data_IF_655901107328
#
_entry.id   IF_655901107328
#
_cell.length_a   1.000
_cell.length_b   1.000
_cell.length_c   1.000
_cell.angle_alpha   90.00
_cell.angle_beta   90.00
_cell.angle_gamma   90.00
#
_symmetry.space_group_name_H-M   'P 1'
#
loop_
_entity.id
_entity.type
_entity.pdbx_description
1 polymer ?
#
# COMPACT_ATOMS: atom_id res chain seq x y z
N UNK A 1 7.73 1.63 22.85
CA UNK A 1 6.86 0.00 21.77
C UNK A 1 5.96 1.05 21.12
N UNK A 2 5.21 0.96 19.61
CA UNK A 2 4.55 1.37 19.29
C UNK A 2 3.01 -0.26 19.15
N UNK A 3 2.21 -0.20 19.86
CA UNK A 3 1.28 -1.38 20.15
C UNK A 3 0.44 -1.61 18.61
N UNK A 4 1.28 -1.62 17.26
CA UNK A 4 0.72 -2.02 16.36
C UNK A 4 1.22 -3.30 15.53
N UNK A 5 0.54 -4.08 15.59
CA UNK A 5 0.55 -5.83 15.53
C UNK A 5 0.92 -6.03 14.32
N UNK A 6 1.67 -7.16 13.48
CA UNK A 6 2.21 -7.64 12.34
C UNK A 6 1.35 -8.61 11.90
N UNK A 7 0.78 -7.84 10.64
CA UNK A 7 -0.10 -8.96 9.59
C UNK A 7 0.72 -9.09 8.97
N UNK A 8 0.54 -10.50 8.36
CA UNK A 8 1.68 -11.37 7.19
C UNK A 8 0.08 -11.26 6.07
N UNK A 9 0.76 -11.63 4.88
CA UNK A 9 -0.13 -12.22 3.64
C UNK A 9 -0.21 -13.86 3.87
N UNK A 10 -2.02 -14.07 3.93
CA UNK A 10 -2.42 -15.19 3.49
C UNK A 10 -1.54 -15.92 2.71
N UNK A 11 -1.13 -17.40 2.79
CA UNK A 11 -0.93 -18.04 2.12
C UNK A 11 -2.09 -18.36 0.70
N UNK A 12 -1.35 -18.15 -0.61
CA UNK A 12 -2.39 -18.17 -1.24
C UNK A 12 -3.10 -17.14 -1.74
N UNK A 13 -3.27 -16.25 -1.15
CA UNK A 13 -4.05 -14.81 -1.24
C UNK A 13 -3.08 -13.83 -2.56
N UNK A 14 -2.30 -13.58 -3.39
CA UNK A 14 -1.37 -12.43 -4.19
C UNK A 14 -2.85 -11.12 -4.03
N UNK A 15 -4.06 -11.27 -3.67
CA UNK A 15 -4.83 -10.13 -4.31
C UNK A 15 -4.84 -8.86 -2.89
N UNK A 16 -3.98 -9.45 -1.89
CA UNK A 16 -3.78 -9.25 -0.96
C UNK A 16 -2.37 -7.87 -0.35
N UNK A 17 -1.84 -8.47 -1.52
CA UNK A 17 -0.18 -7.52 -2.32
C UNK A 17 -0.71 -6.35 -3.07
N UNK A 18 -1.82 -6.67 -3.79
CA UNK A 18 -1.95 -6.09 -5.15
C UNK A 18 -2.08 -4.13 -5.02
N UNK A 19 -2.16 -3.71 -3.73
CA UNK A 19 -1.70 -2.21 -3.67
C UNK A 19 -0.62 -2.21 -4.13
N UNK A 20 0.56 -2.81 -3.01
CA UNK A 20 1.64 -2.03 -2.97
C UNK A 20 2.55 -2.85 -4.22
N UNK A 21 2.10 -3.80 -4.83
CA UNK A 21 2.34 -3.92 -5.99
C UNK A 21 2.11 -3.09 -7.21
N UNK A 22 0.68 -2.60 -7.25
CA UNK A 22 0.51 -1.27 -7.99
C UNK A 22 1.42 0.16 -7.74
N UNK A 23 1.73 0.03 -6.93
CA UNK A 23 2.06 1.34 -6.32
C UNK A 23 4.02 1.20 -7.02
N UNK A 24 4.56 0.12 -6.68
CA UNK A 24 6.06 -0.15 -6.98
C UNK A 24 5.90 0.21 -8.79
N UNK A 25 4.53 -0.54 -8.77
CA UNK A 25 4.51 -0.63 -10.58
C UNK A 25 4.57 0.96 -10.78
N UNK A 26 4.00 1.55 -10.18
CA UNK A 26 4.07 3.13 -10.28
C UNK A 26 5.19 3.76 -10.71
N UNK A 27 5.94 3.52 -9.21
CA UNK A 27 7.34 4.30 -8.77
C UNK A 27 8.07 3.87 -10.09
N UNK A 28 8.62 2.68 -9.98
CA UNK A 28 9.59 2.11 -11.09
C UNK A 28 9.42 2.37 -12.77
N UNK A 29 7.93 2.67 -13.38
CA UNK A 29 7.73 3.42 -14.38
C UNK A 29 7.71 4.82 -14.60
N UNK A 30 7.92 5.42 -13.82
CA UNK A 30 7.63 6.79 -14.01
C UNK A 30 8.42 7.51 -13.17
N UNK A 31 9.21 6.88 -12.31
CA UNK A 31 10.94 7.76 -11.70
C UNK A 31 11.85 6.68 -11.82
N UNK A 32 11.50 5.78 -11.73
CA UNK A 32 13.47 5.20 -11.58
C UNK A 32 13.61 4.93 -12.80
N UNK A 33 12.64 4.41 -13.77
CA UNK A 33 13.33 3.82 -15.27
C UNK A 33 13.87 5.04 -15.88
N UNK A 34 13.02 6.56 -15.64
CA UNK A 34 12.74 7.86 -16.61
C UNK A 34 14.17 8.58 -15.98
N UNK A 35 14.59 8.86 -15.01
CA UNK A 35 15.36 9.53 -13.84
C UNK A 35 16.93 8.73 -13.76
N UNK A 36 17.93 9.71 -13.76
CA UNK A 36 19.07 9.03 -13.97
C UNK A 36 19.09 9.85 -12.48
N UNK A 37 20.30 9.69 -11.80
CA UNK A 37 20.71 10.02 -10.25
C UNK A 37 22.06 10.41 -10.00
N UNK A 38 22.30 11.67 -10.09
CA UNK A 38 23.64 12.49 -10.26
C UNK A 38 24.57 11.37 -8.83
N UNK A 39 23.33 11.71 -7.67
CA UNK A 39 23.71 12.14 -5.85
C UNK A 39 22.74 11.45 -5.28
N UNK A 40 23.15 10.85 -3.83
CA UNK A 40 22.15 10.22 -3.17
C UNK A 40 21.09 11.32 -3.12
N UNK A 41 21.57 12.64 -2.56
CA UNK A 41 20.85 13.62 -2.69
C UNK A 41 19.75 14.21 -3.10
N UNK A 42 20.05 13.92 -5.06
CA UNK A 42 19.16 14.67 -5.86
C UNK A 42 18.65 13.35 -5.88
N UNK A 43 18.59 11.85 -6.17
CA UNK A 43 17.78 10.44 -5.38
C UNK A 43 16.87 11.28 -4.55
N UNK A 44 16.98 11.33 -2.94
CA UNK A 44 15.87 11.87 -2.15
C UNK A 44 14.74 13.01 -2.75
N UNK A 45 15.76 13.98 -3.19
CA UNK A 45 14.93 15.35 -3.87
C UNK A 45 13.70 14.42 -4.79
N UNK A 46 13.85 13.91 -6.10
CA UNK A 46 13.54 13.34 -6.88
C UNK A 46 12.30 12.75 -6.24
N UNK A 47 12.53 11.79 -5.28
CA UNK A 47 11.77 10.82 -5.07
C UNK A 47 10.60 11.56 -3.96
N UNK A 48 10.84 12.39 -3.35
CA UNK A 48 10.02 13.21 -2.55
C UNK A 48 9.28 13.91 -3.25
N UNK A 49 9.80 14.86 -4.73
CA UNK A 49 9.03 15.47 -5.21
C UNK A 49 7.65 14.03 -6.15
N UNK A 50 8.23 12.83 -6.87
CA UNK A 50 7.25 12.42 -7.20
C UNK A 50 6.44 11.62 -6.00
N UNK A 51 6.73 11.90 -4.63
CA UNK A 51 6.24 11.47 -3.57
C UNK A 51 4.58 12.41 -3.59
N UNK A 52 5.34 13.61 -3.03
CA UNK A 52 4.26 14.72 -3.46
C UNK A 52 3.41 14.89 -4.37
N UNK A 53 3.75 14.72 -5.39
CA UNK A 53 2.70 14.72 -6.93
C UNK A 53 1.85 12.88 -7.01
N UNK A 54 2.54 12.35 -6.12
CA UNK A 54 1.60 11.04 -6.62
C UNK A 54 0.14 11.15 -5.34
N UNK A 55 0.40 11.56 -4.19
CA UNK A 55 0.10 11.63 -3.31
C UNK A 55 -1.40 12.81 -3.09
N UNK A 56 -1.06 14.12 -3.71
CA UNK A 56 -1.09 15.57 -3.87
C UNK A 56 -2.00 15.68 -4.91
N UNK A 57 -1.76 15.29 -6.34
CA UNK A 57 -1.91 16.42 -7.28
C UNK A 57 -2.30 15.28 -8.05
N UNK A 58 -1.60 13.85 -8.16
CA UNK A 58 -2.40 12.31 -9.28
C UNK A 58 -3.84 12.35 -8.70
N UNK A 59 -4.70 11.66 -9.70
CA UNK A 59 -5.72 11.20 -9.39
C UNK A 59 -5.75 9.80 -9.49
N UNK A 60 -6.30 9.12 -9.06
CA UNK A 60 -6.80 7.44 -9.50
C UNK A 60 -7.97 6.72 -8.96
N UNK A 61 -8.23 6.27 -10.10
CA UNK A 61 -9.40 5.80 -10.50
C UNK A 61 -9.98 4.91 -9.90
N UNK A 62 -8.86 4.21 -8.96
CA UNK A 62 -9.22 3.01 -7.86
C UNK A 62 -9.84 4.07 -6.93
N UNK A 63 -9.72 5.36 -6.43
CA UNK A 63 -9.76 6.23 -5.22
C UNK A 63 -11.14 7.09 -5.88
N UNK A 64 -12.01 6.67 -7.19
CA UNK A 64 -12.79 7.81 -8.11
C UNK A 64 -12.06 8.90 -8.68
N UNK A 65 -11.00 8.99 -9.17
CA UNK A 65 -10.72 10.03 -9.62
C UNK A 65 -10.25 10.96 -8.40
N UNK A 66 -9.86 10.59 -7.07
CA UNK A 66 -8.76 11.68 -6.11
C UNK A 66 -7.81 10.97 -6.19
N UNK A 67 -7.13 12.51 -5.27
CA UNK A 67 -6.30 11.87 -5.16
C UNK A 67 -5.71 11.42 -3.16
N UNK A 68 -5.06 10.77 -3.13
CA UNK A 68 -4.50 10.30 -2.27
C UNK A 68 -4.75 10.89 -0.77
N UNK A 69 -4.19 12.11 -0.64
CA UNK A 69 -4.62 12.90 0.14
C UNK A 69 -6.55 13.23 0.60
N UNK A 70 -7.15 13.13 -0.71
CA UNK A 70 -8.65 14.23 -0.68
C UNK A 70 -9.12 12.62 -0.49
N UNK A 71 -8.79 11.44 -0.85
CA UNK A 71 -9.52 9.93 -0.09
C UNK A 71 -9.08 9.95 1.24
N UNK A 72 -8.36 10.17 1.93
CA UNK A 72 -7.84 10.69 3.26
C UNK A 72 -8.77 11.17 3.88
N UNK A 73 -8.52 12.27 3.13
CA UNK A 73 -9.54 13.61 4.27
C UNK A 73 -11.13 13.23 3.92
N UNK A 74 -11.58 12.87 3.16
CA UNK A 74 -12.94 12.19 3.01
C UNK A 74 -13.02 11.04 3.56
N UNK A 75 -12.06 10.06 4.32
CA UNK A 75 -12.47 8.99 5.36
C UNK A 75 -12.74 9.49 6.67
N UNK A 76 -11.95 10.69 6.81
CA UNK A 76 -11.84 11.68 8.25
C UNK A 76 -13.14 12.37 8.38
N UNK A 77 -13.94 12.64 7.41
CA UNK A 77 -15.00 13.29 7.72
C UNK A 77 -16.12 12.54 7.75
N UNK A 78 -16.16 11.41 6.97
CA UNK A 78 -17.14 10.25 7.22
C UNK A 78 -17.22 9.64 8.57
N UNK A 79 -15.82 8.85 9.12
CA UNK A 79 -15.57 8.44 10.07
C UNK A 79 -14.91 9.53 11.29
N UNK A 80 -15.79 10.57 12.22
CA UNK A 80 -15.00 10.94 12.94
C UNK A 80 -13.73 10.14 13.86
N UNK A 81 -12.92 10.53 13.54
CA UNK A 81 -11.83 9.80 14.40
C UNK A 81 -11.77 8.66 14.19
N UNK A 82 -11.64 7.67 12.77
CA UNK A 82 -11.29 6.74 12.32
C UNK A 82 -11.57 5.31 13.43
N UNK A 83 -12.17 4.84 13.34
CA UNK A 83 -12.09 3.23 14.22
C UNK A 83 -12.36 2.29 12.88
N UNK A 84 -10.85 1.54 12.63
CA UNK A 84 -11.39 0.32 11.93
C UNK A 84 -11.88 0.46 10.48
N UNK A 85 -10.39 0.60 9.81
CA UNK A 85 -9.91 0.06 8.47
C UNK A 85 -8.86 -1.18 8.74
N UNK A 86 -9.68 -1.98 9.32
CA UNK A 86 -8.98 -4.04 9.59
C UNK A 86 -10.04 -4.46 8.85
N UNK A 87 -9.50 -5.37 8.03
CA UNK A 87 -10.16 -6.36 6.93
C UNK A 87 -10.91 -6.94 8.07
N UNK A 88 -12.20 -7.26 7.15
CA UNK A 88 -13.67 -8.70 8.02
C UNK A 88 -12.90 -9.40 7.69
N UNK A 89 -12.40 -9.89 8.83
CA UNK A 89 -12.58 -11.54 9.38
C UNK A 89 -13.98 -12.18 8.93
N UNK A 90 -14.01 -12.75 7.47
CA UNK A 90 -14.89 -14.21 7.92
C UNK A 90 -14.05 -14.73 7.98
N UNK A 91 -14.53 -15.93 9.60
CA UNK A 91 -14.34 -16.58 10.22
C UNK A 91 -14.29 -17.92 9.60
N UNK A 92 -13.62 -18.24 8.39
CA UNK A 92 -13.64 -19.86 8.06
C UNK A 92 -12.54 -20.04 8.53
N UNK A 93 -13.20 -21.28 9.92
CA UNK A 93 -12.65 -22.31 10.14
C UNK A 93 -11.94 -23.23 9.05
N UNK A 94 -10.55 -23.21 8.85
CA UNK A 94 -9.94 -24.07 7.89
C UNK A 94 -8.52 -24.97 8.86
N UNK A 95 -8.99 -26.54 8.45
CA UNK A 95 -8.14 -27.70 9.44
C UNK A 95 -7.00 -27.41 9.04
N UNK A 96 -6.14 -27.38 9.83
CA UNK A 96 -4.27 -27.40 10.27
C UNK A 96 -4.21 -28.95 9.58
N UNK A 97 -4.40 -28.90 8.11
CA UNK A 97 -3.46 -30.72 7.89
C UNK A 97 -2.21 -30.53 7.56
N UNK A 98 -1.74 -31.29 9.17
CA UNK A 98 -0.27 -30.81 9.29
C UNK A 98 0.03 -32.50 8.23
N UNK A 99 0.82 -32.07 7.28
CA UNK A 99 1.37 -33.32 6.29
C UNK A 99 2.98 -32.72 6.48
N UNK A 100 3.16 -33.94 8.07
CA UNK A 100 4.90 -34.17 8.23
C UNK A 100 5.55 -34.38 6.40
N UNK A 101 6.35 -33.16 6.25
CA UNK A 101 7.50 -33.79 5.42
C UNK A 101 8.73 -34.65 6.18
N UNK A 102 8.41 -36.37 5.54
CA UNK A 102 9.07 -37.13 5.59
C UNK A 102 10.66 -36.85 5.31
N UNK A 103 11.47 -37.06 5.57
CA UNK A 103 13.01 -36.46 4.80
C UNK A 103 13.41 -38.31 4.47
#
# INVERSE_FOLDING_TARGET
QNDVPWHYIDPGKPQQNAYIESFNGSLRDELLNEEIFDTLDDARRKLALWRYDYNTIRPHSSLGNRTPLQARRALEQIDGSAPGALAQTETEDYQTQTRRLSL
#
